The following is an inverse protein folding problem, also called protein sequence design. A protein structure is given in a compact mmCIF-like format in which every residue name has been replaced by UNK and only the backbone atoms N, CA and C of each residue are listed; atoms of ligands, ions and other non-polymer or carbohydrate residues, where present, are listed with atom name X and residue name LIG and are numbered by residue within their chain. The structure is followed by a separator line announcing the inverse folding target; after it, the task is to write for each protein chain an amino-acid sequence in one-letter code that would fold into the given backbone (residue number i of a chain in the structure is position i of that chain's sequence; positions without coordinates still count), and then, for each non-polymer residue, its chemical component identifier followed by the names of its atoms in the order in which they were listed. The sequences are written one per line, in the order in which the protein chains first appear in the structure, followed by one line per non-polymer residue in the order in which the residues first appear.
data_IF_520919272295
#
_entry.id   IF_520919272295
#
_cell.length_a   1.000
_cell.length_b   1.000
_cell.length_c   1.000
_cell.angle_alpha   90.00
_cell.angle_beta   90.00
_cell.angle_gamma   90.00
#
_symmetry.space_group_name_H-M   'P 1'
#
loop_
_entity.id
_entity.type
_entity.pdbx_description
1 polymer ?
#
# COMPACT_ATOMS: atom_id res chain seq x y z
N UNK A 1 -23.18 33.48 14.89
CA UNK A 1 -22.66 31.95 14.66
C UNK A 1 -22.56 31.21 16.23
N UNK A 2 -23.51 29.89 16.47
CA UNK A 2 -24.14 28.87 17.19
C UNK A 2 -23.05 29.47 18.56
N UNK A 3 -22.60 30.81 19.15
CA UNK A 3 -21.70 30.56 20.24
C UNK A 3 -21.21 29.91 20.99
N UNK A 4 -20.79 28.39 20.70
CA UNK A 4 -19.95 27.18 20.91
C UNK A 4 -18.37 27.99 21.29
N UNK A 5 -17.74 27.41 22.53
CA UNK A 5 -16.74 27.36 22.94
C UNK A 5 -16.02 27.41 22.09
N UNK A 6 -14.47 27.59 21.98
CA UNK A 6 -13.22 27.40 21.23
C UNK A 6 -12.69 26.26 21.70
N UNK A 7 -12.60 25.75 22.93
CA UNK A 7 -12.29 24.85 23.96
C UNK A 7 -12.76 23.44 23.31
N UNK A 8 -12.38 22.44 22.58
CA UNK A 8 -12.92 21.44 22.41
C UNK A 8 -13.63 20.32 23.48
N UNK A 9 -14.32 20.85 23.89
CA UNK A 9 -15.23 20.22 24.85
C UNK A 9 -16.23 18.55 23.99
N UNK A 10 -16.60 17.56 25.45
CA UNK A 10 -17.09 16.85 24.70
C UNK A 10 -18.45 17.10 23.84
N UNK A 11 -19.43 17.76 23.93
CA UNK A 11 -20.62 17.96 23.28
C UNK A 11 -20.22 18.48 22.57
N UNK A 12 -19.19 19.66 22.15
CA UNK A 12 -19.25 20.67 20.70
C UNK A 12 -18.29 18.96 19.65
N UNK A 13 -17.37 18.62 20.41
CA UNK A 13 -16.50 17.07 19.31
C UNK A 13 -17.91 16.29 19.16
N UNK A 14 -18.46 16.04 20.12
CA UNK A 14 -20.57 15.35 19.76
C UNK A 14 -21.08 15.88 18.61
N UNK A 15 -21.31 16.93 18.74
CA UNK A 15 -22.13 17.62 17.77
C UNK A 15 -21.58 17.81 16.16
N UNK A 16 -19.98 17.97 16.28
CA UNK A 16 -19.02 17.66 15.07
C UNK A 16 -18.69 16.20 15.00
N UNK A 17 -19.51 15.37 15.33
CA UNK A 17 -19.19 13.84 14.92
C UNK A 17 -20.53 13.73 14.30
N UNK A 18 -21.76 14.19 15.17
CA UNK A 18 -22.92 13.96 14.19
C UNK A 18 -23.48 14.68 13.44
N UNK A 19 -22.41 16.22 12.42
CA UNK A 19 -23.07 16.62 11.40
C UNK A 19 -22.15 16.09 10.55
N UNK A 20 -20.72 15.97 10.72
CA UNK A 20 -19.90 15.18 9.38
C UNK A 20 -20.20 13.76 9.12
N UNK A 21 -21.11 13.02 10.48
CA UNK A 21 -21.66 11.76 9.91
C UNK A 21 -22.70 11.69 9.26
N UNK A 22 -23.17 12.86 8.50
CA UNK A 22 -24.41 13.64 7.28
C UNK A 22 -23.55 13.43 6.42
N UNK A 23 -22.52 13.82 6.15
CA UNK A 23 -21.29 14.20 5.33
C UNK A 23 -20.62 12.86 4.64
N UNK A 24 -19.82 12.36 5.84
CA UNK A 24 -18.85 11.22 5.25
C UNK A 24 -18.77 10.25 6.67
N UNK A 25 -18.08 9.01 6.13
CA UNK A 25 -18.35 7.91 6.63
C UNK A 25 -18.18 7.43 8.18
N UNK A 26 -18.67 7.19 9.42
CA UNK A 26 -18.46 7.43 10.75
C UNK A 26 -17.25 6.61 10.87
N UNK A 27 -16.45 5.83 10.07
CA UNK A 27 -15.15 5.46 10.22
C UNK A 27 -14.15 6.83 10.29
N UNK A 28 -14.24 7.45 8.85
CA UNK A 28 -13.56 8.69 8.88
C UNK A 28 -13.70 9.76 9.74
N UNK A 29 -14.63 10.03 10.39
CA UNK A 29 -15.21 11.17 11.02
C UNK A 29 -14.07 10.69 12.61
N UNK A 30 -14.01 9.50 12.70
CA UNK A 30 -13.37 8.86 13.79
C UNK A 30 -11.74 8.92 14.03
N UNK A 31 -11.31 8.99 12.48
CA UNK A 31 -10.09 9.26 12.21
C UNK A 31 -9.85 10.43 12.08
N UNK A 32 -10.60 11.41 11.69
CA UNK A 32 -10.41 13.03 11.84
C UNK A 32 -10.57 13.50 13.27
N UNK A 33 -11.32 13.13 13.97
CA UNK A 33 -11.48 13.22 15.82
C UNK A 33 -9.85 12.69 15.76
N UNK A 34 -9.19 11.99 16.04
CA UNK A 34 -7.95 11.23 15.98
C UNK A 34 -6.87 12.66 15.52
N UNK A 35 -7.10 12.80 14.04
CA UNK A 35 -6.48 13.84 14.01
C UNK A 35 -6.59 15.20 14.18
N UNK A 36 -7.58 15.66 14.54
CA UNK A 36 -7.86 16.89 15.12
C UNK A 36 -7.54 17.12 16.58
N UNK A 37 -7.75 15.83 17.40
CA UNK A 37 -6.96 15.86 18.90
C UNK A 37 -5.30 16.18 18.61
N UNK A 38 -4.83 15.23 17.69
CA UNK A 38 -3.62 15.41 17.46
C UNK A 38 -3.32 16.85 17.43
N UNK A 39 -3.64 17.91 16.22
CA UNK A 39 -3.11 18.89 16.08
C UNK A 39 -3.55 19.94 17.46
N UNK A 40 -4.56 19.75 18.13
CA UNK A 40 -5.26 20.79 18.98
C UNK A 40 -4.21 20.34 20.43
N UNK A 41 -4.08 19.36 20.77
CA UNK A 41 -3.24 18.79 22.17
C UNK A 41 -2.48 19.89 22.64
N UNK A 42 -1.53 20.79 21.47
CA UNK A 42 -0.37 21.72 22.08
C UNK A 42 -1.54 22.89 23.07
N UNK A 43 -2.27 23.19 22.21
CA UNK A 43 -3.23 24.55 22.42
C UNK A 43 -4.10 23.87 23.58
N UNK A 44 -4.88 23.10 23.60
CA UNK A 44 -5.93 22.09 24.83
C UNK A 44 -5.34 21.15 24.65
N UNK A 45 -4.86 20.97 25.96
CA UNK A 45 -4.19 19.55 27.00
C UNK A 45 -5.38 18.28 26.75
N UNK A 46 -6.49 19.18 27.60
CA UNK A 46 -7.81 17.96 27.61
C UNK A 46 -8.35 17.25 26.73
N UNK A 47 -8.08 17.83 25.24
CA UNK A 47 -9.05 17.28 24.06
C UNK A 47 -8.77 16.10 23.84
N UNK A 48 -8.14 15.17 24.10
CA UNK A 48 -7.84 13.70 24.57
C UNK A 48 -8.38 13.01 25.37
N UNK A 49 -8.72 13.66 26.42
CA UNK A 49 -9.47 13.22 27.52
C UNK A 49 -10.93 13.29 26.79
N UNK A 50 -11.23 14.75 26.79
CA UNK A 50 -12.73 14.82 25.91
C UNK A 50 -13.10 14.10 25.05
N UNK A 51 -12.49 13.62 23.53
CA UNK A 51 -12.40 13.14 23.06
C UNK A 51 -12.94 11.53 23.63
N UNK A 52 -11.94 10.57 24.81
CA UNK A 52 -12.53 10.09 24.97
C UNK A 52 -13.86 9.82 25.51
N UNK A 53 -14.48 10.89 26.05
CA UNK A 53 -15.26 11.28 27.18
C UNK A 53 -16.63 10.03 26.65
N UNK A 54 -17.40 9.77 27.46
CA UNK A 54 -18.30 8.41 27.52
C UNK A 54 -19.69 8.92 26.01
N UNK A 55 -19.66 10.40 26.05
CA UNK A 55 -20.55 11.19 25.59
C UNK A 55 -19.99 10.95 23.86
N UNK A 56 -19.07 11.17 23.93
CA UNK A 56 -17.79 11.14 21.90
C UNK A 56 -18.47 9.41 21.63
N UNK A 57 -18.18 8.53 22.01
CA UNK A 57 -17.75 7.39 22.27
C UNK A 57 -18.83 6.81 21.71
N UNK A 58 -19.90 7.32 22.47
CA UNK A 58 -21.36 6.67 22.47
C UNK A 58 -22.23 7.34 21.03
N UNK A 59 -22.07 8.04 20.84
CA UNK A 59 -22.27 9.31 19.48
C UNK A 59 -21.66 8.74 18.53
N UNK A 60 -20.34 8.52 18.73
CA UNK A 60 -19.32 7.60 17.34
C UNK A 60 -20.30 6.19 17.16
N UNK A 61 -20.41 5.61 17.96
CA UNK A 61 -21.08 4.23 18.29
C UNK A 61 -22.60 4.27 17.36
N UNK A 62 -23.58 5.32 18.01
CA UNK A 62 -25.14 5.67 17.36
C UNK A 62 -25.00 6.13 16.14
N UNK A 63 -23.70 6.34 15.37
CA UNK A 63 -23.43 7.19 14.02
C UNK A 63 -22.93 5.75 12.94
N UNK A 64 -22.00 5.17 14.06
CA UNK A 64 -21.82 3.58 13.38
C UNK A 64 -22.47 2.89 13.04
N UNK A 65 -23.56 2.48 14.24
CA UNK A 65 -24.85 1.96 13.68
C UNK A 65 -25.98 2.19 12.99
N UNK A 66 -26.19 3.53 12.71
CA UNK A 66 -27.18 4.24 11.90
C UNK A 66 -26.73 4.26 10.81
N UNK A 67 -24.95 4.61 10.39
CA UNK A 67 -24.68 5.28 9.02
C UNK A 67 -23.42 4.44 8.79
N UNK A 68 -23.49 3.37 9.45
CA UNK A 68 -22.21 2.50 8.98
C UNK A 68 -22.27 1.78 7.26
N UNK A 69 -21.46 2.01 6.64
CA UNK A 69 -21.65 0.87 5.13
C UNK A 69 -20.69 -0.06 5.46
N UNK A 70 -20.76 -1.50 5.00
CA UNK A 70 -19.53 -2.49 4.62
C UNK A 70 -18.71 -1.74 4.14
N UNK A 71 -17.24 -2.02 4.15
CA UNK A 71 -16.29 -1.94 3.76
C UNK A 71 -16.19 -2.51 2.27
N UNK A 72 -15.64 -1.61 1.43
CA UNK A 72 -15.26 -1.93 0.11
C UNK A 72 -13.81 -1.84 0.34
N UNK A 73 -13.74 -3.99 -0.08
CA UNK A 73 -12.86 -4.44 0.09
C UNK A 73 -12.09 -4.98 -1.51
N UNK A 74 -11.08 -4.68 -1.71
CA UNK A 74 -10.86 -4.99 -3.68
C UNK A 74 -10.60 -6.43 -3.29
N UNK A 75 -10.93 -7.27 -4.17
CA UNK A 75 -10.77 -8.42 -4.47
C UNK A 75 -9.29 -8.46 -4.24
N UNK A 76 -8.65 -10.18 -3.69
CA UNK A 76 -7.62 -10.56 -3.56
C UNK A 76 -7.28 -10.77 -5.33
N UNK A 77 -6.06 -10.76 -5.78
CA UNK A 77 -5.29 -11.13 -7.00
C UNK A 77 -5.45 -12.30 -6.83
N UNK A 78 -5.42 -13.78 -7.67
CA UNK A 78 -5.07 -14.44 -7.65
C UNK A 78 -3.77 -15.35 -8.35
N UNK A 79 -2.90 -16.65 -8.42
CA UNK A 79 -2.59 -16.80 -8.98
C UNK A 79 -2.64 -17.50 -10.34
N UNK A 80 -3.62 -18.08 -10.75
CA UNK A 80 -3.87 -18.05 -11.97
C UNK A 80 -4.44 -17.13 -12.97
N UNK A 81 -5.23 -15.92 -12.47
CA UNK A 81 -4.74 -14.22 -13.46
C UNK A 81 -3.59 -13.91 -12.88
N UNK A 82 -2.46 -14.22 -12.24
CA UNK A 82 -1.14 -13.95 -12.79
C UNK A 82 -0.97 -14.88 -13.94
N UNK A 83 -0.87 -15.87 -14.12
CA UNK A 83 -0.50 -17.21 -15.08
C UNK A 83 -0.98 -16.85 -16.04
N UNK A 84 -2.24 -15.93 -16.42
CA UNK A 84 -3.05 -15.74 -17.61
C UNK A 84 -2.23 -14.42 -18.29
N UNK A 85 -1.50 -13.69 -17.85
CA UNK A 85 -0.72 -12.71 -18.22
C UNK A 85 0.53 -12.96 -18.78
N UNK A 86 1.29 -13.89 -18.10
CA UNK A 86 2.41 -14.53 -18.40
C UNK A 86 3.14 -14.73 -19.75
N UNK A 87 2.03 -15.01 -20.97
CA UNK A 87 2.32 -15.45 -22.34
C UNK A 87 2.28 -13.63 -22.74
N UNK A 88 1.98 -12.33 -22.36
CA UNK A 88 1.89 -11.42 -22.77
C UNK A 88 3.10 -10.52 -22.30
N UNK A 89 3.02 -11.35 -20.90
CA UNK A 89 4.52 -9.99 -20.75
C UNK A 89 6.01 -11.13 -20.45
N UNK A 90 5.89 -12.04 -20.63
CA UNK A 90 7.32 -13.15 -20.94
C UNK A 90 8.05 -12.79 -21.89
N UNK A 91 7.30 -12.63 -23.09
CA UNK A 91 8.05 -12.17 -24.42
C UNK A 91 8.13 -10.55 -24.76
N UNK A 92 7.53 -9.87 -23.73
CA UNK A 92 7.73 -8.29 -24.79
C UNK A 92 9.32 -8.23 -24.25
N UNK A 93 9.46 -7.14 -25.49
CA UNK A 93 11.06 -6.79 -25.52
C UNK A 93 11.19 -5.12 -24.35
N UNK A 94 9.72 -4.49 -24.12
CA UNK A 94 9.33 -3.05 -23.83
C UNK A 94 9.55 -3.26 -22.34
N UNK A 95 10.72 -1.95 -21.98
CA UNK A 95 10.71 -1.93 -21.00
C UNK A 95 10.21 -1.38 -19.18
N UNK A 96 8.75 -0.53 -19.97
CA UNK A 96 7.95 -0.95 -19.19
C UNK A 96 6.61 -1.74 -18.92
N UNK A 97 7.20 -2.86 -19.28
CA UNK A 97 6.14 -4.01 -19.67
C UNK A 97 6.61 -4.83 -18.53
N UNK A 98 8.24 -4.81 -18.99
CA UNK A 98 9.05 -5.73 -18.06
C UNK A 98 9.09 -5.10 -16.48
N UNK A 99 9.12 -3.69 -16.13
CA UNK A 99 8.78 -3.40 -15.02
C UNK A 99 7.85 -3.41 -14.38
N UNK A 100 6.20 -3.10 -15.31
CA UNK A 100 5.38 -3.25 -14.72
C UNK A 100 4.99 -5.04 -14.52
N UNK A 101 5.41 -6.02 -15.06
CA UNK A 101 5.58 -7.24 -14.81
C UNK A 101 6.37 -7.87 -13.82
N UNK A 102 7.23 -7.23 -13.73
CA UNK A 102 8.50 -8.00 -12.69
C UNK A 102 7.49 -7.07 -11.37
N UNK A 103 6.91 -5.82 -11.37
CA UNK A 103 6.65 -5.21 -9.92
C UNK A 103 5.02 -5.90 -9.68
N UNK A 104 4.59 -6.43 -10.68
CA UNK A 104 2.94 -6.85 -10.03
C UNK A 104 3.37 -8.22 -9.40
N UNK A 105 4.53 -9.39 -10.22
CA UNK A 105 4.96 -10.41 -9.48
C UNK A 105 5.56 -10.54 -7.51
N UNK A 106 6.46 -9.42 -7.72
CA UNK A 106 7.60 -8.77 -6.68
C UNK A 106 5.91 -8.31 -5.08
N UNK A 107 5.64 -8.11 -5.82
CA UNK A 107 4.44 -7.45 -5.08
C UNK A 107 3.07 -8.05 -4.67
N UNK A 108 3.28 -9.14 -4.81
CA UNK A 108 2.23 -10.69 -5.45
C UNK A 108 2.82 -11.29 -3.83
N UNK A 109 3.99 -12.16 -4.54
CA UNK A 109 4.92 -13.08 -3.96
C UNK A 109 5.60 -12.65 -2.91
N UNK A 110 6.27 -11.03 -2.65
CA UNK A 110 6.57 -10.41 -1.83
C UNK A 110 5.42 -9.91 -0.60
N UNK A 111 4.09 -10.43 -0.62
CA UNK A 111 2.91 -9.36 -0.21
C UNK A 111 3.08 -7.79 0.05
N UNK A 112 3.54 -7.40 -0.79
CA UNK A 112 3.95 -5.80 -0.60
C UNK A 112 2.86 -4.99 -0.89
N UNK A 113 2.62 -3.91 0.21
CA UNK A 113 1.96 -2.84 -0.19
C UNK A 113 2.44 -2.04 -1.28
N UNK A 114 1.84 -1.69 -2.18
CA UNK A 114 2.39 -1.15 -3.42
C UNK A 114 3.13 -0.01 -2.84
N UNK A 115 2.42 0.69 -2.39
CA UNK A 115 3.74 2.12 -1.43
C UNK A 115 4.77 1.67 -1.37
N UNK A 116 5.55 0.74 -1.06
CA UNK A 116 6.56 0.56 -0.73
C UNK A 116 7.44 -0.15 -2.13
N UNK A 117 6.74 -0.10 -2.82
CA UNK A 117 7.74 -0.46 -4.30
C UNK A 117 7.65 1.20 -5.27
N UNK A 118 6.50 2.01 -5.07
CA UNK A 118 6.19 2.83 -5.95
C UNK A 118 5.93 4.12 -5.26
N UNK A 119 6.29 5.19 -5.69
CA UNK A 119 6.13 6.52 -5.23
C UNK A 119 4.39 7.00 -4.99
N UNK A 120 4.48 8.00 -4.35
CA UNK A 120 2.47 8.47 -4.21
C UNK A 120 2.89 8.97 -5.91
N UNK A 121 1.64 9.64 -6.06
CA UNK A 121 1.02 10.36 -7.26
C UNK A 121 1.56 11.92 -7.05
N UNK A 122 1.45 12.05 -5.50
CA UNK A 122 1.58 13.83 -5.20
C UNK A 122 2.71 13.62 -4.95
N UNK A 123 3.69 14.76 -5.51
CA UNK A 123 4.98 14.43 -5.21
C UNK A 123 5.45 15.23 -4.26
N UNK A 124 4.85 16.17 -3.71
CA UNK A 124 5.11 16.69 -1.79
C UNK A 124 5.50 15.26 -0.65
N UNK A 125 4.89 13.73 -0.89
CA UNK A 125 4.44 13.30 -0.14
C UNK A 125 5.76 12.21 -0.82
N UNK A 126 6.61 12.39 -1.67
CA UNK A 126 7.70 11.56 -2.14
C UNK A 126 8.67 11.78 -1.71
N UNK A 127 8.85 10.49 -0.71
CA UNK A 127 10.53 10.32 0.01
C UNK A 127 11.54 9.69 -0.25
N UNK A 128 12.55 9.98 -0.79
CA UNK A 128 13.73 9.36 -1.46
C UNK A 128 14.12 8.62 -0.53
N UNK A 129 13.95 8.28 0.63
CA UNK A 129 15.09 7.64 2.22
C UNK A 129 14.44 6.28 1.61
N UNK A 130 12.71 6.14 1.01
CA UNK A 130 11.77 5.05 0.67
C UNK A 130 12.15 3.84 -0.32
N UNK A 131 13.31 4.84 -1.03
CA UNK A 131 12.89 4.02 -2.56
C UNK A 131 13.94 3.08 -2.42
N UNK A 132 14.07 1.96 -2.64
CA UNK A 132 14.82 0.51 -2.70
C UNK A 132 15.64 0.93 -3.61
N UNK A 133 17.25 0.71 -3.34
CA UNK A 133 18.28 0.59 -4.04
C UNK A 133 18.51 -0.29 -4.88
N UNK A 134 19.32 -0.22 -6.48
CA UNK A 134 19.77 -1.34 -7.36
C UNK A 134 21.07 -2.01 -6.65
N UNK A 135 22.13 -1.32 -5.33
CA UNK A 135 22.94 -1.39 -4.70
C UNK A 135 22.81 -2.50 -3.76
N UNK A 136 21.14 -2.89 -3.46
CA UNK A 136 20.55 -3.76 -2.31
C UNK A 136 20.79 -5.14 -2.90
N UNK A 137 20.61 -4.81 -3.95
CA UNK A 137 19.76 -6.54 -4.89
C UNK A 137 20.79 -7.51 -5.14
N UNK A 138 20.45 -8.18 -4.46
CA UNK A 138 21.27 -9.86 -4.54
C UNK A 138 20.73 -10.85 -5.45
N UNK A 139 21.14 -11.38 -6.65
CA UNK A 139 21.25 -12.27 -7.80
C UNK A 139 21.21 -13.69 -7.00
N UNK A 140 20.06 -14.79 -6.28
CA UNK A 140 20.34 -16.04 -6.15
C UNK A 140 20.04 -17.04 -7.16
N UNK A 141 20.82 -18.06 -7.13
CA UNK A 141 20.49 -19.31 -8.13
C UNK A 141 18.95 -19.33 -8.41
N UNK A 142 18.00 -19.63 -7.67
CA UNK A 142 16.55 -19.71 -7.35
C UNK A 142 15.68 -18.49 -6.64
N UNK A 143 16.48 -17.37 -6.44
CA UNK A 143 15.66 -16.21 -5.52
C UNK A 143 16.40 -15.33 -5.59
N UNK A 144 15.85 -13.88 -5.64
CA UNK A 144 16.57 -12.69 -5.55
C UNK A 144 16.20 -11.70 -3.90
N UNK A 145 16.85 -11.35 -3.51
CA UNK A 145 16.83 -10.34 -2.41
C UNK A 145 17.36 -9.31 -2.49
N UNK A 146 16.55 -8.02 -2.06
CA UNK A 146 16.81 -6.89 -1.47
C UNK A 146 16.75 -6.33 -0.28
N UNK A 147 17.37 -4.87 -0.28
CA UNK A 147 16.68 -4.25 1.09
C UNK A 147 15.54 -3.23 0.91
N UNK A 148 14.61 -3.31 1.89
CA UNK A 148 13.41 -2.37 1.66
C UNK A 148 13.55 -1.89 2.88
N UNK A 149 13.95 -0.32 2.64
CA UNK A 149 13.75 0.97 3.48
C UNK A 149 12.69 1.01 4.37
N UNK A 150 11.85 1.43 4.32
CA UNK A 150 10.88 1.29 5.48
C UNK A 150 9.64 1.15 4.78
N UNK A 151 8.79 0.72 5.70
CA UNK A 151 7.18 -0.11 5.46
C UNK A 151 6.64 1.08 6.98
N UNK A 152 4.97 1.34 6.79
CA UNK A 152 4.37 1.59 7.56
C UNK A 152 4.53 1.29 9.09
N UNK A 153 4.52 -0.14 9.15
CA UNK A 153 4.52 -0.86 10.58
C UNK A 153 6.41 -0.87 10.99
N UNK A 154 7.43 -0.47 10.08
CA UNK A 154 8.29 -0.06 10.50
C UNK A 154 8.56 0.91 11.55
N UNK A 155 8.87 0.55 12.85
CA UNK A 155 8.73 1.78 14.06
C UNK A 155 9.81 2.50 14.02
N UNK A 156 11.03 1.60 13.99
CA UNK A 156 12.35 2.14 14.23
C UNK A 156 13.21 2.17 12.81
N UNK A 157 12.62 1.77 11.70
CA UNK A 157 13.36 2.47 10.48
C UNK A 157 14.22 1.63 9.83
N UNK A 158 14.33 0.34 10.42
CA UNK A 158 15.31 -0.94 10.60
C UNK A 158 15.58 -1.24 8.86
N UNK A 159 14.51 -1.14 8.12
CA UNK A 159 14.07 -1.64 6.94
C UNK A 159 13.73 -3.05 7.54
N UNK A 160 13.82 -4.08 5.53
CA UNK A 160 13.66 -5.64 6.14
C UNK A 160 14.34 -6.17 4.75
N UNK A 161 14.87 -6.90 4.90
CA UNK A 161 15.68 -8.04 3.48
C UNK A 161 14.66 -8.80 2.89
N UNK A 162 14.15 -8.47 1.95
CA UNK A 162 13.07 -9.36 1.11
C UNK A 162 13.58 -10.17 0.35
N UNK A 163 13.51 -11.62 0.22
CA UNK A 163 13.93 -12.82 -0.67
C UNK A 163 12.72 -13.32 -1.26
N UNK A 164 12.62 -13.37 -2.29
CA UNK A 164 11.78 -13.67 -3.40
C UNK A 164 11.93 -15.16 -4.16
N UNK A 165 11.39 -16.12 -3.71
CA UNK A 165 11.71 -17.34 -4.30
C UNK A 165 11.02 -17.83 -5.88
N UNK A 166 11.77 -18.30 -6.55
CA UNK A 166 11.12 -18.96 -7.94
C UNK A 166 9.93 -19.89 -7.49
N UNK A 167 8.48 -19.72 -8.68
CA UNK A 167 7.43 -20.40 -9.15
C UNK A 167 7.74 -21.45 -9.81
N UNK A 168 7.37 -22.68 -9.81
CA UNK A 168 7.43 -24.34 -11.29
C UNK A 168 5.90 -23.32 -11.68
N UNK A 169 5.71 -22.47 -11.83
CA UNK A 169 4.19 -21.60 -13.00
C UNK A 169 4.61 -20.49 -13.56
N UNK A 170 3.33 -19.82 -14.49
CA UNK A 170 3.31 -19.00 -15.07
C UNK A 170 3.72 -17.83 -14.17
N UNK A 171 3.49 -17.40 -12.96
CA UNK A 171 3.71 -16.67 -12.08
C UNK A 171 4.99 -16.54 -11.53
N UNK A 172 6.02 -17.07 -12.51
CA UNK A 172 7.53 -17.09 -11.54
C UNK A 172 8.10 -15.64 -11.43
N UNK A 173 8.29 -15.09 -10.34
CA UNK A 173 8.96 -13.62 -10.27
C UNK A 173 10.28 -13.93 -10.23
N UNK A 174 11.27 -14.74 -10.52
CA UNK A 174 12.14 -14.07 -10.73
C UNK A 174 13.07 -14.13 -12.00
N UNK A 175 12.25 -15.20 -13.22
CA UNK A 175 12.52 -14.68 -14.73
C UNK A 175 12.27 -13.58 -15.00
N UNK A 176 11.26 -12.97 -14.55
CA UNK A 176 10.35 -11.47 -14.55
C UNK A 176 11.33 -10.13 -14.08
N UNK A 177 12.02 -10.82 -13.07
CA UNK A 177 12.49 -10.05 -11.91
C UNK A 177 14.05 -9.85 -12.53
N UNK A 178 14.56 -11.01 -13.36
CA UNK A 178 16.31 -10.79 -13.77
C UNK A 178 15.54 -10.02 -15.56
N UNK A 179 14.74 -10.40 -15.63
CA UNK A 179 14.33 -9.94 -17.27
C UNK A 179 14.37 -8.57 -17.03
N UNK A 180 13.50 -7.44 -16.32
CA UNK A 180 13.74 -6.28 -15.59
C UNK A 180 14.45 -6.03 -15.61
N UNK A 181 15.36 -6.51 -14.53
CA UNK A 181 16.68 -6.02 -13.93
C UNK A 181 17.55 -5.94 -15.40
N UNK A 182 18.03 -7.15 -15.70
CA UNK A 182 18.69 -6.76 -17.15
C UNK A 182 18.55 -5.63 -18.02
N UNK A 183 17.21 -5.31 -18.21
CA UNK A 183 16.90 -4.13 -19.32
C UNK A 183 17.16 -3.01 -18.45
N UNK A 184 17.28 -2.76 -16.72
CA UNK A 184 17.02 -1.37 -16.59
C UNK A 184 18.25 -1.16 -16.34
N UNK A 185 19.30 -1.99 -16.11
CA UNK A 185 21.13 -1.87 -15.95
C UNK A 185 21.75 -1.22 -17.09
N UNK A 186 21.19 -2.29 -17.83
CA UNK A 186 21.69 -1.73 -19.80
C UNK A 186 21.26 -0.29 -19.85
N UNK A 187 19.91 0.19 -19.56
CA UNK A 187 19.35 1.71 -20.00
C UNK A 187 20.16 2.73 -18.59
N UNK A 188 19.76 2.24 -17.64
CA UNK A 188 20.59 3.32 -16.46
C UNK A 188 21.43 2.65 -15.35
N UNK A 189 22.50 2.40 -16.10
CA UNK A 189 23.98 1.80 -14.85
C UNK A 189 24.23 2.79 -13.94
N UNK A 190 24.27 3.91 -13.99
CA UNK A 190 24.92 5.28 -12.88
C UNK A 190 23.16 5.08 -12.35
N UNK A 191 22.01 4.83 -12.47
CA UNK A 191 20.79 5.14 -11.47
C UNK A 191 21.18 4.31 -9.95
N UNK A 192 20.87 4.87 -8.70
CA UNK A 192 20.73 3.96 -7.53
C UNK A 192 18.86 3.50 -6.87
N UNK A 193 17.91 4.18 -8.22
CA UNK A 193 16.83 3.14 -7.62
C UNK A 193 16.60 2.26 -8.17
N UNK A 194 15.91 1.11 -7.80
CA UNK A 194 16.16 -0.43 -8.66
C UNK A 194 14.62 -0.30 -9.47
N UNK A 195 14.09 0.40 -8.78
CA UNK A 195 12.68 0.42 -9.73
C UNK A 195 12.40 2.32 -11.12
N UNK A 196 12.92 1.77 -12.51
CA UNK A 196 12.47 3.07 -13.31
C UNK A 196 11.76 2.76 -14.10
N UNK A 197 11.48 3.57 -14.42
CA UNK A 197 10.35 3.50 -16.20
C UNK A 197 11.43 3.62 -17.04
N UNK A 198 11.01 3.81 -18.15
CA UNK A 198 11.75 4.08 -19.74
C UNK A 198 12.12 5.35 -19.57
N UNK A 199 11.49 6.30 -18.74
CA UNK A 199 11.79 7.68 -18.98
C UNK A 199 13.10 7.94 -17.76
N UNK A 200 13.25 7.03 -17.13
CA UNK A 200 14.45 7.18 -15.93
C UNK A 200 13.51 7.98 -15.01
N UNK A 201 12.44 7.94 -14.70
CA UNK A 201 12.11 8.18 -13.34
C UNK A 201 11.34 7.36 -12.55
N UNK A 202 10.72 7.04 -11.24
CA UNK A 202 10.45 5.61 -9.93
C UNK A 202 8.91 6.13 -10.70
N UNK A 203 8.11 4.85 -10.56
CA UNK A 203 6.96 4.55 -11.32
C UNK A 203 6.15 5.02 -10.11
N UNK A 204 4.97 5.86 -10.47
CA UNK A 204 4.28 6.26 -9.65
C UNK A 204 2.71 5.19 -8.83
N UNK A 205 2.13 4.93 -8.34
CA UNK A 205 0.78 4.48 -8.01
C UNK A 205 -0.45 4.28 -8.82
N UNK A 206 -0.48 5.67 -9.58
CA UNK A 206 -0.77 6.06 -10.89
C UNK A 206 -0.81 5.43 -11.75
N UNK A 207 0.67 5.44 -12.02
CA UNK A 207 1.14 4.54 -13.63
C UNK A 207 0.87 3.11 -13.09
N UNK A 208 0.61 2.42 -12.31
CA UNK A 208 0.84 1.08 -11.87
C UNK A 208 -0.65 0.72 -11.99
N UNK A 209 -1.46 1.53 -11.46
CA UNK A 209 -2.73 1.26 -11.81
C UNK A 209 -3.77 1.74 -12.62
N UNK A 210 -3.31 2.11 -13.59
CA UNK A 210 -3.53 2.36 -15.08
C UNK A 210 -3.41 1.51 -15.76
N UNK A 211 -1.81 0.67 -15.75
CA UNK A 211 -1.22 -0.57 -16.52
C UNK A 211 -2.61 -1.99 -15.78
N UNK A 212 -2.47 -2.00 -14.35
CA UNK A 212 -3.63 -3.11 -13.83
C UNK A 212 -4.42 -3.13 -14.29
N UNK A 213 -5.20 -2.22 -14.60
CA UNK A 213 -6.95 -1.60 -14.93
C UNK A 213 -6.86 -2.12 -16.46
N UNK A 214 -5.75 -2.58 -17.02
CA UNK A 214 -5.92 -2.84 -18.81
C UNK A 214 -6.12 -4.36 -18.04
N UNK A 215 -6.22 -5.48 -17.57
CA UNK A 215 -6.54 -6.48 -17.37
C UNK A 215 -7.65 -6.85 -16.36
N UNK A 216 -7.65 -5.76 -15.61
CA UNK A 216 -8.59 -6.54 -14.35
C UNK A 216 -10.14 -5.02 -14.18
N UNK A 217 -10.62 -5.18 -13.63
CA UNK A 217 -11.96 -4.49 -13.30
C UNK A 217 -11.23 -3.71 -12.43
N UNK A 218 -12.53 -2.65 -12.36
CA UNK A 218 -11.86 -1.95 -10.79
C UNK A 218 -12.40 -2.42 -9.55
N UNK A 219 -12.23 -3.57 -9.19
CA UNK A 219 -12.32 -4.89 -7.84
C UNK A 219 -10.98 -4.92 -7.69
N UNK A 220 -9.87 -4.84 -8.77
CA UNK A 220 -8.44 -5.09 -8.48
C UNK A 220 -8.17 -3.41 -7.90
N UNK A 221 -6.87 -3.48 -7.14
CA UNK A 221 -5.95 -2.30 -6.94
C UNK A 221 -4.71 -2.70 -6.45
N UNK A 222 -3.98 -1.48 -5.76
CA UNK A 222 -2.84 -1.78 -5.07
C UNK A 222 -3.03 -2.65 -4.01
N UNK A 223 -3.77 -3.47 -3.21
CA UNK A 223 -4.13 -3.88 -2.21
C UNK A 223 -4.70 -5.13 -2.51
N UNK A 224 -5.00 -5.44 -3.92
CA UNK A 224 -5.42 -6.53 -3.93
C UNK A 224 -3.43 -8.02 -4.15
N UNK A 225 -2.21 -7.30 -4.06
CA UNK A 225 -1.39 -7.77 -4.42
C UNK A 225 -0.97 -8.74 -3.16
N UNK A 226 -1.06 -7.57 -1.73
CA UNK A 226 -1.11 -7.94 -0.49
C UNK A 226 -1.91 -9.11 -0.26
N UNK A 227 -3.19 -8.80 -0.64
CA UNK A 227 -4.19 -9.74 -0.04
C UNK A 227 -3.92 -10.94 -0.96
N UNK A 228 -3.95 -10.99 -2.44
CA UNK A 228 -3.65 -11.94 -3.36
C UNK A 228 -2.78 -12.79 -2.73
N UNK A 229 -1.55 -12.49 -2.38
CA UNK A 229 -0.41 -13.59 -2.32
C UNK A 229 -0.64 -14.03 -0.26
N UNK A 230 -0.96 -13.29 0.30
CA UNK A 230 -1.53 -13.68 1.77
C UNK A 230 -2.37 -14.63 1.67
N UNK A 231 -3.89 -14.59 0.12
CA UNK A 231 -4.31 -15.90 0.28
C UNK A 231 -3.88 -16.92 -0.25
N UNK A 232 -3.56 -16.87 -1.43
CA UNK A 232 -2.76 -17.75 -2.01
C UNK A 232 -1.28 -18.76 -1.23
N UNK A 233 -0.74 -18.52 0.30
CA UNK A 233 -0.12 -18.64 1.00
C UNK A 233 -0.89 -19.45 1.92
N UNK A 234 -2.21 -19.02 2.37
CA UNK A 234 -2.57 -19.91 3.10
C UNK A 234 -3.49 -21.01 2.65
N UNK A 235 -4.32 -20.80 1.21
CA UNK A 235 -5.11 -21.68 0.14
C UNK A 235 -3.17 -22.90 0.23
N UNK A 236 -1.91 -22.75 0.22
CA UNK A 236 -1.38 -23.43 -0.03
C UNK A 236 -0.91 -24.14 1.53
N UNK A 237 -1.36 -23.58 2.16
CA UNK A 237 -1.19 -24.55 3.85
C UNK A 237 0.11 -23.75 4.95
N UNK A 238 0.40 -22.72 4.15
CA UNK A 238 1.54 -22.14 4.88
C UNK A 238 0.54 -22.02 6.84
N UNK A 239 1.34 -21.94 7.58
CA UNK A 239 0.89 -21.08 9.20
C UNK A 239 0.52 -19.34 9.08
N UNK A 240 -0.54 -19.14 10.12
CA UNK A 240 -0.84 -17.91 9.60
C UNK A 240 0.41 -16.90 10.13
N UNK A 241 1.09 -17.30 11.08
CA UNK A 241 2.05 -16.77 11.77
C UNK A 241 3.29 -16.31 10.70
N UNK A 242 3.06 -17.04 9.58
CA UNK A 242 4.27 -16.56 8.69
C UNK A 242 4.04 -15.92 7.17
N UNK A 243 2.64 -15.44 7.62
CA UNK A 243 2.01 -14.82 6.18
C UNK A 243 1.58 -13.27 6.97
N UNK A 244 1.72 -12.63 8.38
CA UNK A 244 1.66 -11.50 8.69
C UNK A 244 2.03 -10.19 8.41
#
# INVERSE_FOLDING_TARGET
LHHLPLDPTPDTLSLYTVYMCHHIKPQSVDSYLSGICNQLEPFYPDVRKNRRHPLVARTLAGCKKLRGTAPNRKRPLTRQELATLHPTYSLSVDHDDKLFWSLLLTGFHGLHRLGELVFPDRQDLRDYRKVIRRSSVKLLPRAYEYFLPGHKADRFFEGNHIIISETTAGDDPVVAFRSYLASRDQRFPFHPELWLRANGEVPTRGWFIQRLRAHFDDNIGGHSLRSGGATALAEAGYPPHLIQ
#
